data_IF_512515206172
#
_entry.id   IF_512515206172
#
_cell.length_a   1.000
_cell.length_b   1.000
_cell.length_c   1.000
_cell.angle_alpha   90.00
_cell.angle_beta   90.00
_cell.angle_gamma   90.00
#
_symmetry.space_group_name_H-M   'P 1'
#
loop_
_entity.id
_entity.type
_entity.pdbx_description
1 polymer ?
#
# COMPACT_ATOMS: atom_id res chain seq x y z
N UNK A 1 -14.08 49.52 -6.03
CA UNK A 1 -13.18 48.91 -5.85
C UNK A 1 -13.05 47.46 -4.89
N UNK A 2 -13.71 45.91 -5.09
CA UNK A 2 -13.50 45.84 -3.86
C UNK A 2 -12.78 44.76 -3.76
N UNK A 3 -11.86 44.45 -2.65
CA UNK A 3 -11.23 44.52 -1.90
C UNK A 3 -11.57 42.36 -1.63
N UNK A 4 -10.85 41.64 -2.33
CA UNK A 4 -10.58 40.06 -2.96
C UNK A 4 -9.49 39.63 -1.69
N UNK A 5 -10.39 39.32 -0.30
CA UNK A 5 -9.40 38.77 0.80
C UNK A 5 -9.35 37.39 0.61
N UNK A 6 -8.04 36.81 0.08
CA UNK A 6 -7.81 35.28 0.21
C UNK A 6 -7.64 34.83 1.62
N UNK A 7 -8.62 34.32 1.93
CA UNK A 7 -8.22 33.15 3.26
C UNK A 7 -8.00 31.96 3.10
N UNK A 8 -6.40 31.77 3.53
CA UNK A 8 -5.86 30.65 3.12
C UNK A 8 -5.81 29.53 4.54
N UNK A 9 -7.32 28.73 4.51
CA UNK A 9 -7.25 27.83 5.59
C UNK A 9 -6.47 26.66 5.59
N UNK A 10 -5.37 26.97 6.38
CA UNK A 10 -4.72 25.34 6.47
C UNK A 10 -5.51 24.31 7.55
N UNK A 11 -6.15 23.40 6.78
CA UNK A 11 -6.72 22.15 8.02
C UNK A 11 -5.57 20.97 8.11
N UNK A 12 -5.44 20.87 9.16
CA UNK A 12 -4.68 19.99 9.64
C UNK A 12 -5.69 18.43 9.86
N UNK A 13 -5.37 18.04 8.83
CA UNK A 13 -5.66 16.46 8.94
C UNK A 13 -5.38 15.89 10.10
N UNK A 14 -6.50 15.81 10.92
CA UNK A 14 -5.66 14.79 11.76
C UNK A 14 -4.99 13.76 11.88
N UNK A 15 -3.31 14.27 12.37
CA UNK A 15 -2.17 12.90 11.51
C UNK A 15 -2.37 11.61 12.43
N UNK A 16 -2.85 10.70 11.75
CA UNK A 16 -2.66 9.50 12.77
C UNK A 16 -1.45 9.11 13.37
N UNK A 17 -2.01 9.50 14.33
CA UNK A 17 -1.06 8.74 15.67
C UNK A 17 -0.72 7.32 15.20
N UNK A 18 1.13 7.41 14.95
CA UNK A 18 1.74 6.09 14.49
C UNK A 18 1.68 5.51 15.74
N UNK A 19 1.30 3.83 15.35
CA UNK A 19 1.52 3.46 16.43
C UNK A 19 2.56 2.40 16.15
N UNK A 20 3.14 3.19 17.61
CA UNK A 20 4.73 2.60 18.21
C UNK A 20 5.15 1.33 18.30
N UNK A 21 3.61 0.75 18.81
CA UNK A 21 4.12 -0.52 18.42
C UNK A 21 5.05 -1.49 17.39
N UNK A 22 4.20 -1.15 16.13
CA UNK A 22 4.82 -1.66 14.74
C UNK A 22 5.88 -0.89 14.03
N UNK A 23 6.52 0.38 14.82
CA UNK A 23 7.62 0.97 14.36
C UNK A 23 9.00 0.17 14.27
N UNK A 24 8.99 -0.59 15.10
CA UNK A 24 10.51 -1.22 14.86
C UNK A 24 10.22 -2.68 14.38
N UNK A 25 9.10 -3.24 14.38
CA UNK A 25 8.87 -3.92 13.20
C UNK A 25 9.05 -3.66 11.66
N UNK A 26 8.11 -2.80 11.80
CA UNK A 26 8.38 -2.37 9.94
C UNK A 26 9.87 -2.13 10.12
N UNK A 27 11.11 -1.66 10.53
CA UNK A 27 12.24 -1.52 10.28
C UNK A 27 13.01 -2.85 10.44
N UNK A 28 12.58 -3.82 11.21
CA UNK A 28 12.81 -4.86 11.20
C UNK A 28 12.65 -5.63 9.72
N UNK A 29 11.64 -5.40 9.49
CA UNK A 29 11.26 -5.89 7.87
C UNK A 29 12.15 -5.16 7.07
N UNK A 30 12.27 -3.72 6.64
CA UNK A 30 12.85 -3.39 5.95
C UNK A 30 14.57 -3.95 5.73
N UNK A 31 15.60 -4.06 7.50
CA UNK A 31 16.37 -4.64 7.28
C UNK A 31 16.41 -6.04 7.08
N UNK A 32 15.24 -6.54 6.58
CA UNK A 32 15.60 -8.10 6.53
C UNK A 32 15.26 -8.05 5.29
N UNK A 33 14.56 -7.12 4.09
CA UNK A 33 14.38 -7.36 2.59
C UNK A 33 15.39 -6.79 1.79
N UNK A 34 16.33 -5.94 2.83
CA UNK A 34 18.23 -5.06 2.20
C UNK A 34 19.03 -6.39 2.18
N UNK A 35 19.02 -7.44 3.18
CA UNK A 35 19.67 -8.21 3.59
C UNK A 35 19.26 -9.33 2.50
N UNK A 36 18.20 -9.87 2.01
CA UNK A 36 17.42 -10.37 0.90
C UNK A 36 17.94 -10.20 -0.68
N UNK A 37 18.77 -8.83 -0.44
CA UNK A 37 19.25 -8.24 -1.87
C UNK A 37 18.04 -7.10 -2.46
N UNK A 38 17.32 -6.44 -1.89
CA UNK A 38 16.91 -5.67 -2.18
C UNK A 38 17.61 -4.34 -1.77
N UNK A 39 17.74 -3.72 -3.02
CA UNK A 39 18.20 -2.63 -2.96
C UNK A 39 17.75 -1.24 -3.37
N UNK A 40 16.92 -1.13 -3.90
CA UNK A 40 15.82 0.14 -4.06
C UNK A 40 15.56 0.76 -3.02
N UNK A 41 16.23 1.99 -3.00
CA UNK A 41 15.97 2.72 -1.37
C UNK A 41 14.37 3.14 -1.73
N UNK A 42 13.59 3.57 -2.68
CA UNK A 42 12.59 3.81 -2.95
C UNK A 42 11.53 3.01 -2.25
N UNK A 43 11.50 1.73 -2.83
CA UNK A 43 11.13 1.12 -2.51
C UNK A 43 11.04 0.25 -0.81
N UNK A 44 11.39 0.19 -0.60
CA UNK A 44 12.10 0.06 1.21
C UNK A 44 11.67 1.39 1.25
N UNK A 45 11.84 2.90 1.39
CA UNK A 45 11.15 3.48 2.14
C UNK A 45 9.41 3.46 1.86
N UNK A 46 8.88 3.03 0.83
CA UNK A 46 7.56 2.79 0.75
C UNK A 46 7.59 1.79 1.51
N UNK A 47 8.16 0.95 1.76
CA UNK A 47 7.35 -0.16 2.50
C UNK A 47 7.78 -0.13 3.99
N UNK A 48 8.85 0.65 4.25
CA UNK A 48 8.81 1.61 5.84
C UNK A 48 8.04 1.92 5.87
N UNK A 49 7.22 2.70 5.63
CA UNK A 49 6.04 3.22 5.88
C UNK A 49 4.79 3.07 5.94
N UNK A 50 4.25 2.27 4.99
CA UNK A 50 3.18 1.55 4.56
C UNK A 50 2.87 0.60 6.33
N UNK A 51 1.24 1.11 6.90
CA UNK A 51 1.70 -0.15 8.08
C UNK A 51 0.12 -1.39 7.48
N UNK A 52 1.19 -2.34 7.46
CA UNK A 52 0.80 -3.36 6.70
C UNK A 52 -0.21 -4.23 7.57
N UNK A 53 -0.33 -4.07 8.72
CA UNK A 53 -1.73 -4.73 9.25
C UNK A 53 -2.46 -4.42 9.16
N UNK A 54 -2.89 -3.20 8.43
CA UNK A 54 -4.26 -2.90 8.01
C UNK A 54 -4.50 -3.46 6.75
N UNK A 55 -3.79 -3.81 6.41
CA UNK A 55 -3.98 -4.64 5.23
C UNK A 55 -4.20 -6.26 5.31
N UNK A 56 -4.58 -6.86 6.47
CA UNK A 56 -5.03 -8.43 6.96
C UNK A 56 -5.82 -7.82 8.23
N UNK A 57 -7.00 -8.83 7.15
CA UNK A 57 -8.62 -8.24 7.85
C UNK A 57 -8.52 -8.95 9.55
N UNK A 58 -7.78 -10.28 9.84
CA UNK A 58 -7.54 -11.11 11.41
C UNK A 58 -6.70 -10.18 11.77
N UNK A 59 -7.46 -9.59 12.78
CA UNK A 59 -6.33 -8.39 14.14
C UNK A 59 -5.31 -9.33 14.70
N UNK A 60 -6.10 -10.82 15.07
CA UNK A 60 -4.96 -11.80 15.60
C UNK A 60 -3.38 -11.98 15.00
N UNK A 61 -3.64 -11.56 13.38
CA UNK A 61 -2.11 -12.03 12.90
C UNK A 61 -1.87 -10.61 13.15
N UNK A 62 -2.04 -9.20 13.07
CA UNK A 62 -1.10 -8.11 13.05
C UNK A 62 -0.04 -7.94 13.94
N UNK A 63 -0.01 -9.19 15.29
CA UNK A 63 1.33 -9.09 15.69
C UNK A 63 2.69 -9.52 14.66
N UNK A 64 2.24 -10.44 14.15
CA UNK A 64 3.03 -10.97 12.52
C UNK A 64 2.85 -10.77 11.51
N UNK A 65 2.40 -9.40 11.12
CA UNK A 65 2.05 -8.79 10.02
C UNK A 65 3.50 -8.20 9.41
N UNK A 66 4.44 -7.94 9.98
CA UNK A 66 5.95 -7.54 9.27
C UNK A 66 6.51 -8.97 8.83
N UNK A 67 6.62 -10.06 9.38
CA UNK A 67 7.32 -11.25 8.86
C UNK A 67 6.99 -11.21 7.31
N UNK A 68 7.92 -11.85 7.19
CA UNK A 68 7.86 -12.35 5.65
C UNK A 68 7.15 -13.61 5.02
N UNK A 69 5.90 -13.13 5.34
CA UNK A 69 4.92 -14.67 5.19
C UNK A 69 3.73 -13.75 4.24
N UNK A 70 3.06 -14.60 3.84
CA UNK A 70 2.02 -14.28 2.92
C UNK A 70 0.83 -14.96 4.70
N UNK A 71 -0.54 -14.17 4.69
CA UNK A 71 -1.46 -14.21 5.26
C UNK A 71 -3.12 -14.68 4.93
N UNK A 72 -4.22 -14.76 5.39
CA UNK A 72 -5.45 -14.92 4.36
C UNK A 72 -5.89 -13.70 4.29
N UNK A 73 -6.92 -12.79 3.52
CA UNK A 73 -7.56 -12.34 3.28
C UNK A 73 -8.89 -12.08 2.80
N UNK A 74 -9.49 -13.36 2.87
CA UNK A 74 -10.93 -13.44 2.36
C UNK A 74 -10.77 -14.13 1.20
N UNK A 75 -11.88 -14.97 -0.11
CA UNK A 75 -12.21 -15.27 -1.06
C UNK A 75 -10.47 -16.04 -1.78
N UNK A 76 -10.34 -17.09 -0.86
CA UNK A 76 -9.01 -17.88 -0.95
C UNK A 76 -7.95 -17.30 -1.12
N UNK A 77 -8.07 -15.89 -1.00
CA UNK A 77 -6.52 -15.09 -1.50
C UNK A 77 -5.41 -14.81 -0.23
N UNK A 78 -4.62 -14.82 -0.27
CA UNK A 78 -3.59 -14.29 0.68
C UNK A 78 -3.31 -12.95 0.02
N UNK A 79 -2.58 -12.13 1.08
CA UNK A 79 -2.11 -10.83 0.68
C UNK A 79 -0.36 -11.20 0.69
N UNK A 80 0.31 -11.09 -0.11
CA UNK A 80 1.67 -11.48 -1.12
C UNK A 80 3.33 -11.61 0.12
N UNK A 81 3.75 -12.02 0.25
CA UNK A 81 5.35 -11.75 0.60
C UNK A 81 5.97 -10.62 0.94
N UNK A 82 6.34 -10.02 2.30
CA UNK A 82 6.96 -8.12 1.83
C UNK A 82 7.93 -8.59 0.51
N UNK A 83 8.98 -9.50 0.66
CA UNK A 83 9.82 -9.83 -0.03
C UNK A 83 9.04 -9.85 -1.67
N UNK A 84 8.09 -10.76 -2.33
CA UNK A 84 7.41 -11.08 -2.95
C UNK A 84 7.15 -9.21 -3.88
N UNK A 85 6.59 -8.74 -3.23
CA UNK A 85 6.25 -7.21 -3.24
C UNK A 85 7.51 -6.43 -3.48
N UNK A 86 8.38 -6.46 -2.25
CA UNK A 86 9.46 -5.32 -2.74
C UNK A 86 10.36 -6.03 -4.08
N UNK A 87 10.86 -7.24 -3.92
CA UNK A 87 11.35 -7.90 -5.24
C UNK A 87 10.52 -7.31 -6.52
N UNK A 88 9.36 -7.60 -6.94
CA UNK A 88 8.74 -6.98 -8.01
C UNK A 88 8.35 -5.72 -8.07
N UNK A 89 8.29 -4.87 -7.37
CA UNK A 89 8.42 -3.13 -7.41
C UNK A 89 9.61 -3.08 -7.60
N UNK A 90 10.71 -3.39 -7.19
CA UNK A 90 12.27 -3.20 -7.23
C UNK A 90 12.94 -3.25 -9.25
N UNK A 91 12.06 -4.91 -9.63
CA UNK A 91 12.14 -5.09 -11.31
C UNK A 91 11.21 -4.09 -11.85
N UNK A 92 10.49 -3.54 -11.60
CA UNK A 92 9.80 -2.37 -12.47
C UNK A 92 10.07 -1.06 -12.82
N UNK A 93 11.38 -1.05 -11.53
CA UNK A 93 11.83 0.43 -11.74
C UNK A 93 11.25 1.63 -11.68
N UNK A 94 10.16 1.80 -10.70
CA UNK A 94 9.02 2.76 -11.14
C UNK A 94 9.70 4.12 -11.20
N UNK A 95 9.00 4.80 -12.39
CA UNK A 95 9.70 6.38 -12.03
C UNK A 95 8.41 7.01 -11.81
N UNK A 96 8.08 8.48 -11.54
CA UNK A 96 7.39 9.35 -10.33
C UNK A 96 6.36 9.10 -11.48
N UNK A 97 5.05 9.24 -11.87
CA UNK A 97 4.29 9.39 -12.92
C UNK A 97 3.95 8.41 -13.69
N UNK A 98 4.82 7.10 -13.82
CA UNK A 98 4.66 5.85 -14.54
C UNK A 98 3.46 5.20 -14.34
N UNK A 99 2.50 5.04 -15.76
CA UNK A 99 1.63 4.10 -15.73
C UNK A 99 1.70 2.91 -15.82
N UNK A 100 1.07 2.26 -14.76
CA UNK A 100 1.13 0.95 -14.30
C UNK A 100 -0.13 0.01 -14.00
N UNK A 101 -0.20 -1.00 -14.81
CA UNK A 101 -1.42 -1.62 -14.29
C UNK A 101 -1.48 -2.59 -13.69
N UNK A 102 -1.65 -3.21 -12.41
CA UNK A 102 -2.04 -4.11 -11.26
C UNK A 102 -3.25 -5.11 -11.81
N UNK A 103 -3.43 -6.33 -11.53
CA UNK A 103 -4.02 -7.26 -11.85
C UNK A 103 -3.75 -8.29 -11.06
N UNK A 104 -5.08 -8.22 -10.44
CA UNK A 104 -5.53 -8.35 -8.54
C UNK A 104 -5.08 -7.35 -7.41
N UNK A 105 -5.90 -6.91 -7.47
CA UNK A 105 -5.62 -5.75 -6.11
C UNK A 105 -5.84 -6.70 -4.70
N UNK A 106 -6.64 -7.42 -4.91
CA UNK A 106 -6.33 -8.56 -3.55
C UNK A 106 -6.19 -7.31 -2.44
N UNK A 107 -5.27 -7.71 -1.63
CA UNK A 107 -5.68 -6.63 -0.28
C UNK A 107 -5.18 -5.29 -0.22
N UNK A 108 -4.80 -4.95 -1.57
CA UNK A 108 -4.59 -3.91 -1.47
C UNK A 108 -2.94 -2.76 -1.12
N UNK A 109 -1.87 -4.32 -0.70
CA UNK A 109 -0.88 -4.04 -0.26
C UNK A 109 -0.21 -3.66 -1.44
N UNK A 110 0.29 -4.13 -2.25
CA UNK A 110 1.24 -3.99 -3.74
C UNK A 110 0.99 -2.77 -4.22
N UNK A 111 -0.37 -2.13 -3.98
CA UNK A 111 -1.20 -0.95 -4.90
C UNK A 111 -1.05 -0.20 -4.15
N UNK A 112 -0.89 0.32 -2.49
CA UNK A 112 -0.33 0.63 -2.07
C UNK A 112 1.56 1.18 -2.08
N UNK A 113 2.17 0.33 -2.21
CA UNK A 113 3.39 0.64 -2.15
C UNK A 113 3.39 1.11 -3.80
N UNK A 114 3.09 0.86 -4.97
CA UNK A 114 3.36 1.18 -6.37
C UNK A 114 2.63 2.90 -5.81
N UNK A 115 1.42 3.11 -5.60
CA UNK A 115 1.39 4.02 -4.82
C UNK A 115 2.04 5.17 -4.21
N UNK A 116 2.85 4.43 -3.35
CA UNK A 116 4.26 5.43 -2.64
C UNK A 116 5.28 5.74 -3.24
N UNK A 117 5.73 5.29 -4.60
CA UNK A 117 6.47 5.10 -5.95
C UNK A 117 6.20 6.63 -6.44
N UNK A 118 5.02 6.70 -6.28
CA UNK A 118 4.11 7.88 -6.76
C UNK A 118 3.69 7.45 -8.70
N UNK A 119 3.36 5.77 -8.78
CA UNK A 119 3.06 5.71 -9.97
C UNK A 119 1.62 6.15 -10.11
N UNK A 120 1.32 6.69 -11.58
CA UNK A 120 -0.31 6.73 -11.55
C UNK A 120 -0.74 5.20 -12.39
N UNK A 121 -1.17 4.63 -11.30
CA UNK A 121 -1.94 3.22 -10.50
C UNK A 121 -3.06 3.24 -10.82
N UNK A 122 -3.61 2.12 -11.77
CA UNK A 122 -4.39 1.64 -12.22
C UNK A 122 -4.69 0.11 -11.31
N UNK A 123 -5.87 -0.52 -11.50
CA UNK A 123 -5.60 -1.56 -10.87
C UNK A 123 -7.14 -2.64 -10.81
N UNK A 124 -6.93 -3.38 -11.11
CA UNK A 124 -8.07 -4.35 -11.38
C UNK A 124 -8.42 -5.74 -10.23
N UNK A 125 -9.45 -5.81 -9.94
CA UNK A 125 -9.59 -7.07 -9.00
C UNK A 125 -11.07 -7.58 -9.29
N UNK A 126 -10.76 -8.80 -9.23
CA UNK A 126 -12.37 -10.02 -10.04
C UNK A 126 -12.72 -10.81 -8.99
N UNK A 127 -12.35 -10.50 -7.91
CA UNK A 127 -12.91 -10.85 -6.68
C UNK A 127 -14.10 -9.89 -5.80
N UNK A 128 -15.42 -9.99 -6.36
CA UNK A 128 -16.12 -9.09 -5.95
C UNK A 128 -15.91 -8.32 -4.20
N UNK A 129 -15.77 -9.44 -3.45
CA UNK A 129 -15.86 -9.07 -2.25
C UNK A 129 -14.53 -8.27 -1.78
N UNK A 130 -13.55 -8.87 -2.67
CA UNK A 130 -11.95 -8.29 -2.21
C UNK A 130 -12.05 -6.64 -2.63
N UNK A 131 -12.68 -6.23 -4.05
CA UNK A 131 -12.87 -5.37 -4.26
C UNK A 131 -13.56 -4.58 -3.34
N UNK A 132 -14.70 -4.82 -3.13
CA UNK A 132 -15.74 -4.05 -1.89
C UNK A 132 -15.42 -4.04 -0.31
N UNK A 133 -14.14 -4.71 -0.45
CA UNK A 133 -12.91 -4.07 1.12
C UNK A 133 -12.17 -3.58 0.51
N UNK A 134 -11.10 -3.73 -0.54
CA UNK A 134 -10.41 -2.96 -0.63
C UNK A 134 -10.34 -1.81 -1.19
N UNK A 135 -11.00 -1.17 -2.14
CA UNK A 135 -11.48 0.13 -2.46
C UNK A 135 -11.35 0.90 -1.37
N UNK A 136 -12.91 0.99 -0.47
CA UNK A 136 -13.16 1.89 0.26
C UNK A 136 -11.43 2.10 1.43
N UNK A 137 -10.60 1.22 1.98
CA UNK A 137 -9.40 0.68 2.35
C UNK A 137 -8.64 1.75 1.67
N UNK A 138 -8.17 1.70 0.72
CA UNK A 138 -7.46 1.99 0.16
C UNK A 138 -7.83 3.65 0.06
N UNK A 139 -8.70 4.36 -0.03
CA UNK A 139 -9.15 5.68 -0.09
C UNK A 139 -9.15 6.33 1.31
N UNK A 140 -9.65 5.15 2.13
CA UNK A 140 -9.11 5.76 3.42
C UNK A 140 -7.80 5.74 4.40
N UNK A 141 -6.75 4.73 3.60
CA UNK A 141 -5.84 5.12 3.95
C UNK A 141 -4.83 6.05 2.92
N UNK A 142 -5.77 7.36 2.10
CA UNK A 142 -5.18 8.40 1.56
C UNK A 142 -4.28 8.12 -0.11
N UNK A 143 -5.00 6.61 -0.57
CA UNK A 143 -4.26 6.62 -2.11
C UNK A 143 -5.59 6.34 -2.83
N UNK A 144 -6.35 7.94 -2.71
CA UNK A 144 -7.56 8.52 -3.51
C UNK A 144 -7.20 8.54 -4.89
N UNK A 145 -5.81 8.50 -5.42
CA UNK A 145 -5.19 8.60 -6.67
C UNK A 145 -5.25 7.75 -7.56
N UNK A 146 -5.76 6.69 -7.07
CA UNK A 146 -5.42 5.19 -7.64
C UNK A 146 -6.61 4.92 -8.02
N UNK A 147 -7.06 4.51 -9.72
CA UNK A 147 -7.96 4.07 -10.23
C UNK A 147 -8.07 2.76 -10.11
N UNK A 148 -9.48 2.21 -9.48
CA UNK A 148 -9.74 1.08 -9.25
C UNK A 148 -10.87 0.79 -9.93
N UNK A 149 -10.84 -0.62 -10.64
CA UNK A 149 -11.77 -1.15 -11.07
C UNK A 149 -12.13 -2.68 -10.94
N UNK A 150 -13.50 -3.06 -11.70
CA UNK A 150 -13.79 -4.38 -10.48
C UNK A 150 -13.73 -5.28 -12.21
N UNK A 151 -13.06 -6.35 -12.25
CA UNK A 151 -13.55 -7.01 -13.50
C UNK A 151 -12.40 -8.16 -13.28
N UNK A 152 -11.77 -8.83 -14.40
CA UNK A 152 -10.40 -10.14 -14.97
C UNK A 152 -9.65 -9.59 -15.10
N UNK A 153 -9.33 -8.59 -15.79
CA UNK A 153 -8.30 -8.18 -16.64
C UNK A 153 -7.92 -8.24 -17.43
N UNK A 154 -9.30 -9.27 -18.26
CA UNK A 154 -8.98 -9.90 -19.63
C UNK A 154 -9.22 -8.96 -20.92
#
# INVERSE_FOLDING_TARGET
MVQVTTIILKFDLPMRTPNFKYVRKRKELVELLQNKGIQDQSVLAAIGKIERQLFIPDTALHGHAYENKAFPIGAEQTISHPYTVAFQSQLLQVVKGDKILEIGTGSGYQAAVLAELEADLYTIERQKELYDKTTPLLKSLGYTQVKYYYGDGY
#
